data_IF_670437910781
#
_entry.id   IF_670437910781
#
_cell.length_a   1.000
_cell.length_b   1.000
_cell.length_c   1.000
_cell.angle_alpha   90.00
_cell.angle_beta   90.00
_cell.angle_gamma   90.00
#
_symmetry.space_group_name_H-M   'P 1'
#
loop_
_entity.id
_entity.type
_entity.pdbx_description
1 polymer ?
#
# COMPACT_ATOMS: atom_id res chain seq x y z
N UNK A 1 -8.74 -19.64 -6.80
CA UNK A 1 -9.10 -18.87 -5.57
C UNK A 1 -8.37 -17.31 -5.72
N UNK A 2 -8.80 -16.13 -5.49
CA UNK A 2 -8.24 -14.99 -5.42
C UNK A 2 -8.86 -14.32 -4.53
N UNK A 3 -7.57 -13.82 -3.92
CA UNK A 3 -7.30 -12.97 -3.13
C UNK A 3 -6.71 -11.83 -3.35
N UNK A 4 -6.94 -10.47 -2.29
CA UNK A 4 -6.64 -9.00 -2.74
C UNK A 4 -5.85 -8.78 -1.55
N UNK A 5 -4.76 -7.56 -1.92
CA UNK A 5 -3.80 -7.03 -1.51
C UNK A 5 -3.67 -5.87 -1.73
N UNK A 6 -3.17 -4.75 -0.75
CA UNK A 6 -3.04 -3.03 -1.28
C UNK A 6 -0.84 -3.45 -1.37
N UNK A 7 -0.51 -2.33 -2.41
CA UNK A 7 0.43 -2.85 -3.21
C UNK A 7 1.12 -1.15 -3.37
N UNK A 8 2.82 -1.16 -2.28
CA UNK A 8 2.68 0.20 -2.59
C UNK A 8 4.52 -0.03 -3.37
N UNK A 9 4.51 0.32 -5.01
CA UNK A 9 5.97 -0.37 -5.69
C UNK A 9 7.01 1.39 -5.71
N UNK A 10 7.99 1.40 -5.24
CA UNK A 10 8.78 2.67 -5.93
C UNK A 10 10.08 1.87 -6.18
N UNK A 11 11.16 2.85 -6.41
CA UNK A 11 12.19 3.09 -6.95
C UNK A 11 13.20 2.35 -6.12
N UNK A 12 13.02 2.75 -5.08
CA UNK A 12 13.61 2.49 -3.24
C UNK A 12 12.56 2.38 -2.42
N UNK A 13 13.21 1.35 -1.21
CA UNK A 13 12.36 1.53 -0.48
C UNK A 13 11.60 2.69 0.72
N UNK A 14 13.01 3.81 0.57
CA UNK A 14 12.12 4.91 1.65
C UNK A 14 11.10 5.69 0.70
N UNK A 15 11.21 5.54 -0.74
CA UNK A 15 10.24 6.43 -1.47
C UNK A 15 8.80 5.49 -1.25
N UNK A 16 8.96 3.89 -1.20
CA UNK A 16 7.89 3.07 -0.86
C UNK A 16 6.89 3.50 0.51
N UNK A 17 8.00 3.69 1.46
CA UNK A 17 7.35 4.12 2.94
C UNK A 17 6.66 5.13 3.27
N UNK A 18 7.43 6.08 2.44
CA UNK A 18 7.31 7.56 2.25
C UNK A 18 5.28 7.58 1.93
N UNK A 19 5.41 7.01 0.75
CA UNK A 19 4.04 6.58 0.12
C UNK A 19 2.94 6.13 0.61
N UNK A 20 3.48 5.28 1.22
CA UNK A 20 2.85 4.23 1.90
C UNK A 20 2.42 4.93 3.78
N UNK A 21 3.17 5.65 4.28
CA UNK A 21 2.23 6.31 5.25
C UNK A 21 1.52 7.90 4.76
N UNK A 22 1.63 8.71 3.83
CA UNK A 22 0.65 9.37 3.26
C UNK A 22 -0.64 8.37 2.78
N UNK A 23 -0.44 7.26 1.99
CA UNK A 23 -1.69 6.45 2.16
C UNK A 23 -2.29 6.07 2.95
N UNK A 24 -1.91 5.82 4.67
CA UNK A 24 -2.33 5.05 5.80
C UNK A 24 -2.90 6.68 6.00
N UNK A 25 -2.13 8.31 6.46
CA UNK A 25 -2.78 9.05 6.73
C UNK A 25 -3.63 9.51 5.71
N UNK A 26 -4.01 9.84 4.58
CA UNK A 26 -5.48 10.03 3.76
C UNK A 26 -6.13 8.97 4.32
N UNK A 27 -5.86 7.94 4.52
CA UNK A 27 -7.17 6.83 4.67
C UNK A 27 -7.78 6.89 6.15
N UNK A 28 -6.82 7.20 7.07
CA UNK A 28 -7.41 7.23 8.52
C UNK A 28 -8.11 9.03 8.29
N UNK A 29 -7.70 9.83 7.84
CA UNK A 29 -8.56 11.23 7.96
C UNK A 29 -9.44 11.08 7.20
N UNK A 30 -10.24 10.70 6.16
CA UNK A 30 -10.80 10.01 5.03
C UNK A 30 -11.80 9.41 6.24
N UNK A 31 -11.64 8.31 6.80
CA UNK A 31 -12.73 7.65 7.36
C UNK A 31 -13.17 8.39 9.37
N UNK A 32 -12.32 9.14 9.86
CA UNK A 32 -12.48 9.43 10.83
C UNK A 32 -12.81 10.82 11.40
N UNK A 33 -12.37 11.81 10.43
CA UNK A 33 -12.37 12.94 10.23
C UNK A 33 -12.14 13.70 8.93
N UNK A 34 -13.65 13.17 7.68
CA UNK A 34 -13.93 13.59 6.83
C UNK A 34 -14.09 15.11 6.13
N UNK A 35 -14.48 15.62 6.81
CA UNK A 35 -14.62 16.84 6.75
C UNK A 35 -13.23 18.27 7.54
N UNK A 36 -12.24 17.62 7.65
CA UNK A 36 -11.44 18.13 8.88
C UNK A 36 -9.95 18.58 8.08
N UNK A 37 -9.52 19.64 7.86
CA UNK A 37 -7.81 20.01 7.72
C UNK A 37 -7.24 20.12 9.07
N UNK A 38 -6.47 18.65 8.76
CA UNK A 38 -5.59 18.34 9.51
C UNK A 38 -3.53 18.88 9.20
N UNK A 39 -3.01 18.58 10.26
CA UNK A 39 -1.89 19.04 9.91
C UNK A 39 -1.37 17.39 10.45
N UNK A 40 0.15 17.28 9.54
CA UNK A 40 0.31 15.39 9.35
C UNK A 40 0.75 15.35 11.17
N UNK A 41 1.39 16.13 11.89
CA UNK A 41 1.04 15.61 13.70
C UNK A 41 -0.11 15.45 14.18
N UNK A 42 -1.40 15.86 13.53
CA UNK A 42 -2.57 15.61 14.33
C UNK A 42 -3.31 14.26 13.54
N UNK A 43 -2.81 14.08 12.23
CA UNK A 43 -3.02 12.33 11.61
C UNK A 43 -2.46 11.47 11.94
N UNK A 44 -1.14 11.60 12.70
CA UNK A 44 0.00 11.23 13.31
C UNK A 44 -0.68 10.45 14.72
N UNK A 45 -1.22 11.56 15.15
CA UNK A 45 -1.69 11.12 16.52
C UNK A 45 -3.04 10.48 16.51
N UNK A 46 -4.08 10.81 15.66
CA UNK A 46 -5.23 10.02 14.73
C UNK A 46 -4.55 8.39 14.76
N UNK A 47 -4.02 8.09 13.78
CA UNK A 47 -3.19 6.61 13.89
C UNK A 47 -2.90 5.82 14.84
N UNK A 48 -2.39 6.61 16.17
CA UNK A 48 -2.09 6.23 17.26
C UNK A 48 -3.09 5.64 18.12
N UNK A 49 -4.52 6.34 18.40
CA UNK A 49 -5.66 6.10 18.42
C UNK A 49 -6.35 4.70 18.48
N UNK A 50 -6.97 4.34 19.30
CA UNK A 50 -7.68 3.04 18.95
C UNK A 50 -8.55 2.86 17.99
N UNK A 51 -9.03 3.85 17.49
CA UNK A 51 -9.82 4.26 16.31
C UNK A 51 -9.14 3.95 14.78
N UNK A 52 -7.91 4.78 14.79
CA UNK A 52 -6.56 4.82 13.85
C UNK A 52 -6.20 3.53 13.76
N UNK A 53 -5.73 2.24 14.73
CA UNK A 53 -5.52 1.36 14.81
C UNK A 53 -6.14 0.38 14.13
N UNK A 54 -7.37 0.73 14.52
CA UNK A 54 -8.14 -0.19 13.71
C UNK A 54 -8.54 -0.44 11.94
N UNK A 55 -8.74 1.11 11.71
CA UNK A 55 -8.16 1.18 10.37
C UNK A 55 -7.25 0.87 10.04
N UNK A 56 -6.01 1.16 10.64
CA UNK A 56 -4.55 0.33 10.04
C UNK A 56 -4.52 -1.19 9.94
N UNK A 57 -5.57 -1.38 10.93
CA UNK A 57 -5.14 -3.25 10.99
C UNK A 57 -6.24 -3.39 9.59
N UNK A 58 -6.65 -2.73 8.83
CA UNK A 58 -7.41 -2.79 7.59
C UNK A 58 -6.48 -3.11 6.03
N UNK A 59 -5.29 -2.37 6.75
CA UNK A 59 -4.45 -2.45 5.55
C UNK A 59 -2.83 -3.43 6.31
N UNK A 60 -3.57 -4.64 6.87
CA UNK A 60 -2.51 -5.18 7.38
C UNK A 60 -1.88 -6.31 6.39
N UNK A 61 -2.06 -6.58 5.16
CA UNK A 61 -1.93 -7.00 3.94
C UNK A 61 -1.67 -6.07 3.13
N UNK A 62 -0.05 -5.44 2.90
CA UNK A 62 0.19 -4.06 2.03
C UNK A 62 2.03 -4.94 1.99
N UNK A 63 1.95 -4.84 0.21
CA UNK A 63 3.13 -4.99 -0.06
C UNK A 63 3.54 -3.76 -0.55
N UNK A 64 4.79 -3.61 0.03
CA UNK A 64 5.49 -1.97 0.42
C UNK A 64 6.88 -2.09 0.63
N UNK A 65 7.46 -1.70 -1.00
CA UNK A 65 8.91 -1.44 -0.76
C UNK A 65 9.35 -1.28 -2.54
N UNK A 66 10.63 -2.17 -2.76
CA UNK A 66 11.68 -2.32 -4.13
C UNK A 66 10.56 -2.92 -4.89
N UNK A 67 11.03 -2.66 -5.77
CA UNK A 67 10.14 -4.39 -6.99
C UNK A 67 10.41 -5.72 -6.47
N UNK A 68 11.54 -5.86 -6.00
CA UNK A 68 11.93 -7.11 -5.62
C UNK A 68 11.26 -7.44 -4.30
N UNK A 69 11.46 -6.46 -3.74
CA UNK A 69 10.78 -6.80 -2.03
C UNK A 69 9.29 -6.98 -2.43
N UNK A 70 8.80 -6.38 -3.35
CA UNK A 70 7.02 -6.68 -3.31
C UNK A 70 6.84 -8.22 -4.51
N UNK A 71 8.00 -8.58 -5.03
CA UNK A 71 7.72 -10.04 -5.63
C UNK A 71 7.70 -10.88 -5.14
N UNK A 72 9.09 -10.30 -3.60
CA UNK A 72 9.11 -11.67 -3.01
C UNK A 72 7.91 -11.83 -2.19
N UNK A 73 6.71 -10.71 -1.45
CA UNK A 73 6.17 -10.41 -0.01
C UNK A 73 4.77 -11.35 -1.37
N UNK A 74 4.33 -10.91 -2.80
CA UNK A 74 3.14 -11.45 -3.23
C UNK A 74 3.91 -12.73 -3.22
N UNK A 75 4.54 -13.00 -3.74
CA UNK A 75 4.23 -14.77 -3.79
C UNK A 75 4.57 -15.49 -2.83
N UNK A 76 5.07 -15.11 -1.31
CA UNK A 76 4.60 -15.69 -0.20
C UNK A 76 3.10 -15.08 0.57
N UNK A 77 2.74 -14.12 -0.42
CA UNK A 77 1.52 -14.02 0.16
C UNK A 77 0.32 -14.63 -0.66
N UNK A 78 0.46 -15.15 -1.72
CA UNK A 78 0.13 -16.03 -2.65
C UNK A 78 -0.31 -17.27 -2.41
N UNK A 79 1.18 -18.00 -1.41
CA UNK A 79 0.96 -18.78 -0.85
C UNK A 79 0.11 -19.07 0.63
N UNK A 80 0.74 -18.12 1.19
CA UNK A 80 -0.38 -18.15 2.65
C UNK A 80 -1.41 -18.16 2.24
N UNK A 81 -1.95 -17.19 1.25
CA UNK A 81 -3.72 -17.02 1.23
C UNK A 81 -4.10 -18.28 0.62
N UNK A 82 -3.33 -19.46 -0.40
CA UNK A 82 -3.90 -20.50 -1.24
C UNK A 82 -4.42 -20.04 -2.48
N UNK A 83 -3.87 -18.39 -2.59
CA UNK A 83 -4.46 -17.81 -4.06
C UNK A 83 -3.79 -18.00 -5.09
N UNK A 84 -4.19 -18.89 -6.00
CA UNK A 84 -3.85 -18.86 -7.83
C UNK A 84 -3.65 -17.53 -8.52
N UNK A 85 -4.70 -16.10 -8.07
CA UNK A 85 -4.73 -15.19 -8.43
C UNK A 85 -4.44 -13.85 -7.71
N UNK A 86 -3.99 -13.05 -7.61
CA UNK A 86 -3.80 -11.65 -6.97
C UNK A 86 -4.49 -10.46 -7.64
N UNK A 87 -5.71 -10.00 -6.96
CA UNK A 87 -6.29 -8.16 -7.13
C UNK A 87 -5.38 -7.45 -6.34
N UNK A 88 -4.49 -6.42 -7.18
CA UNK A 88 -3.56 -5.28 -6.33
C UNK A 88 -4.41 -4.30 -6.63
N UNK A 89 -4.88 -3.87 -5.33
CA UNK A 89 -4.66 -2.14 -5.17
C UNK A 89 -3.87 -1.27 -5.18
N UNK A 90 -3.20 -0.27 -5.67
CA UNK A 90 -2.18 0.52 -5.55
C UNK A 90 -3.03 1.20 -4.76
N UNK A 91 -2.13 1.60 -3.43
CA UNK A 91 -2.30 2.55 -2.11
C UNK A 91 -1.65 4.19 -2.63
N UNK A 92 -0.44 3.83 -3.56
CA UNK A 92 -0.12 5.23 -3.87
C UNK A 92 -1.10 6.64 -4.12
N UNK A 93 -0.60 7.35 -3.36
CA UNK A 93 -1.92 8.85 -3.32
C UNK A 93 -1.84 9.51 -4.37
N UNK A 94 -0.59 10.23 -4.76
CA UNK A 94 -0.73 10.72 -5.95
C UNK A 94 -0.86 9.93 -7.56
N UNK A 95 -1.00 10.22 -8.55
CA UNK A 95 -1.24 9.54 -10.21
C UNK A 95 -0.35 9.18 -10.26
N UNK A 96 0.89 10.02 -10.53
CA UNK A 96 1.73 9.81 -11.13
C UNK A 96 2.73 8.56 -10.32
N UNK A 97 3.12 8.29 -9.12
CA UNK A 97 3.56 7.94 -8.01
C UNK A 97 2.53 6.33 -7.97
N UNK A 98 1.41 6.46 -8.24
CA UNK A 98 0.45 5.08 -8.63
C UNK A 98 0.98 4.58 -9.86
N UNK A 99 1.12 5.07 -10.86
CA UNK A 99 1.27 4.86 -12.27
C UNK A 99 2.59 3.93 -12.46
N UNK A 100 3.51 4.73 -11.40
CA UNK A 100 5.03 4.15 -11.57
C UNK A 100 5.15 2.74 -10.50
N UNK A 101 3.97 2.58 -9.37
CA UNK A 101 3.98 1.69 -8.53
C UNK A 101 3.43 0.53 -9.61
N UNK A 102 2.06 0.80 -10.42
CA UNK A 102 1.90 -0.78 -11.51
C UNK A 102 2.93 -0.76 -12.43
N UNK A 103 3.49 0.00 -13.14
CA UNK A 103 4.78 -0.36 -14.19
C UNK A 103 5.60 -1.11 -13.87
N UNK A 104 6.38 -0.60 -12.24
CA UNK A 104 7.18 -1.50 -11.77
C UNK A 104 6.40 -3.08 -10.89
N UNK A 105 5.33 -3.09 -11.01
CA UNK A 105 4.77 -4.49 -10.70
C UNK A 105 4.66 -5.26 -11.63
N UNK A 106 4.26 -4.54 -13.05
CA UNK A 106 4.06 -5.39 -14.19
C UNK A 106 5.68 -5.81 -14.40
N UNK A 107 6.42 -4.91 -14.65
CA UNK A 107 8.24 -5.85 -14.26
C UNK A 107 8.47 -7.01 -13.60
N UNK A 108 8.41 -6.66 -12.56
CA UNK A 108 8.41 -7.64 -11.31
C UNK A 108 7.22 -9.00 -12.25
N UNK A 109 6.10 -9.10 -11.92
CA UNK A 109 5.40 -10.21 -12.90
C UNK A 109 5.91 -10.53 -14.22
N UNK A 110 6.55 -10.27 -14.74
CA UNK A 110 7.04 -10.29 -16.03
C UNK A 110 5.91 -10.30 -17.20
N UNK A 111 4.90 -9.24 -16.92
CA UNK A 111 4.05 -9.27 -18.04
C UNK A 111 4.41 -7.73 -19.35
N UNK A 112 5.73 -7.05 -18.51
CA UNK A 112 6.56 -5.85 -19.83
C UNK A 112 7.60 -6.38 -18.97
N UNK A 113 8.86 -6.45 -20.44
CA UNK A 113 9.82 -6.28 -20.92
C UNK A 113 10.73 -5.54 -19.55
N UNK A 114 11.76 -6.02 -19.21
CA UNK A 114 12.99 -4.78 -18.26
C UNK A 114 13.37 -3.82 -18.64
#
# INVERSE_FOLDING_TARGET
MIAAVNVVVADTESAAADQLLQATRLRVARFLVPDLELSDEDVDALIASPQGRQLTSMMRYTASGSPQQVGEYLHDFAKHAHADELIVAHAAPEIETRLRSVDLLAQVAGLVAA
#
